data_IF_958639114769
#
_entry.id   IF_958639114769
#
_cell.length_a   1.000
_cell.length_b   1.000
_cell.length_c   1.000
_cell.angle_alpha   90.00
_cell.angle_beta   90.00
_cell.angle_gamma   90.00
#
_symmetry.space_group_name_H-M   'P 1'
#
loop_
_entity.id
_entity.type
_entity.pdbx_description
1 polymer ?
#
# COMPACT_ATOMS: atom_id res chain seq x y z
N UNK A 1 2.02 14.83 18.17
CA UNK A 1 2.36 13.96 17.14
C UNK A 1 3.27 14.90 16.21
N UNK A 2 4.45 14.03 15.37
CA UNK A 2 4.94 14.56 14.59
C UNK A 2 4.63 13.81 13.58
N UNK A 3 4.57 13.36 12.05
CA UNK A 3 4.42 12.89 10.73
C UNK A 3 5.25 13.24 10.47
N UNK A 4 6.28 12.97 9.45
CA UNK A 4 7.63 13.32 8.81
C UNK A 4 7.14 12.18 7.35
N UNK A 5 6.78 12.88 5.78
CA UNK A 5 6.95 11.88 5.05
C UNK A 5 8.13 11.69 4.30
N UNK A 6 8.40 10.62 3.34
CA UNK A 6 9.14 10.30 2.57
C UNK A 6 9.96 11.50 1.78
N UNK A 7 9.54 12.86 1.62
CA UNK A 7 10.20 13.98 0.91
C UNK A 7 10.89 15.04 2.37
N UNK A 8 9.89 14.46 3.65
CA UNK A 8 10.39 15.18 4.28
C UNK A 8 9.44 16.42 4.58
N UNK A 9 8.24 16.78 3.67
CA UNK A 9 7.49 16.74 4.53
C UNK A 9 6.36 16.71 6.09
N UNK A 10 6.12 17.84 6.95
CA UNK A 10 6.32 17.69 8.21
C UNK A 10 4.91 18.02 8.39
N UNK A 11 4.01 16.99 9.23
CA UNK A 11 2.52 17.76 9.78
C UNK A 11 2.73 17.46 11.50
N UNK A 12 2.66 18.32 12.14
CA UNK A 12 2.26 18.59 13.33
C UNK A 12 0.95 18.35 13.91
N UNK A 13 0.31 17.14 14.39
CA UNK A 13 -0.91 16.73 15.14
C UNK A 13 -1.12 16.11 16.48
N UNK A 14 -2.10 17.15 17.18
CA UNK A 14 -2.70 17.01 18.37
C UNK A 14 -4.26 15.79 18.22
N UNK A 15 -3.48 15.11 20.03
CA UNK A 15 -4.25 13.98 20.66
C UNK A 15 -4.97 14.31 21.83
N UNK A 16 -5.68 13.63 22.13
CA UNK A 16 -5.98 13.39 23.96
C UNK A 16 -5.87 12.18 24.15
N UNK A 17 -5.38 11.99 25.45
CA UNK A 17 -5.10 10.60 26.19
C UNK A 17 -6.93 10.11 26.48
N UNK A 18 -7.21 9.62 26.32
CA UNK A 18 -8.71 8.93 26.84
C UNK A 18 -8.48 8.59 27.88
N UNK A 19 -9.77 8.11 28.89
CA UNK A 19 -9.59 7.56 30.11
C UNK A 19 -9.40 6.12 30.51
N UNK A 20 -9.18 5.12 29.36
CA UNK A 20 -8.92 4.06 28.83
C UNK A 20 -7.23 3.89 28.69
N UNK A 21 -6.34 5.41 28.41
CA UNK A 21 -5.02 5.63 27.84
C UNK A 21 -4.69 5.38 26.61
N UNK A 22 -6.12 5.47 25.91
CA UNK A 22 -5.62 5.41 24.45
C UNK A 22 -6.05 6.91 23.79
N UNK A 23 -5.25 6.67 22.64
CA UNK A 23 -5.10 7.90 21.81
C UNK A 23 -5.41 7.84 20.09
N UNK A 24 -5.94 8.74 19.34
CA UNK A 24 -6.14 8.34 17.90
C UNK A 24 -5.95 9.81 16.94
N UNK A 25 -5.20 9.69 15.69
CA UNK A 25 -5.38 10.98 15.10
C UNK A 25 -4.86 11.01 13.95
N UNK A 26 -6.15 11.73 12.98
CA UNK A 26 -5.76 11.35 11.72
C UNK A 26 -4.62 12.53 11.10
N UNK A 27 -4.24 11.71 9.63
CA UNK A 27 -3.17 12.66 8.91
C UNK A 27 -4.48 13.39 8.41
N UNK A 28 -4.50 14.39 8.20
CA UNK A 28 -5.36 15.28 7.62
C UNK A 28 -4.83 15.57 5.97
N UNK A 29 -3.28 15.84 5.50
CA UNK A 29 -2.79 15.65 4.48
C UNK A 29 -1.97 14.28 3.95
N UNK A 30 -2.36 13.62 2.76
CA UNK A 30 -1.48 12.92 2.24
C UNK A 30 0.04 13.02 2.52
N UNK A 31 0.69 11.47 2.82
CA UNK A 31 1.50 11.55 2.94
C UNK A 31 2.18 11.04 1.41
N UNK A 32 3.72 11.66 1.28
CA UNK A 32 4.05 11.03 -0.33
C UNK A 32 4.78 9.66 -0.37
N UNK A 33 4.73 9.16 -0.97
CA UNK A 33 4.92 7.74 -1.62
C UNK A 33 6.38 7.15 -0.67
N UNK A 34 6.40 6.08 -0.04
CA UNK A 34 7.45 5.67 0.71
C UNK A 34 7.44 5.96 1.97
N UNK A 35 8.57 5.84 2.65
CA UNK A 35 8.93 5.42 4.34
C UNK A 35 8.16 6.52 5.23
N UNK A 36 7.62 6.91 6.13
CA UNK A 36 7.56 7.74 7.19
C UNK A 36 7.85 7.34 8.09
N UNK A 37 8.05 8.61 9.14
CA UNK A 37 8.13 8.65 10.84
C UNK A 37 7.36 9.00 11.11
N UNK A 38 6.62 8.55 12.61
CA UNK A 38 6.13 9.20 13.94
C UNK A 38 6.94 9.53 14.42
N UNK A 39 6.72 10.89 15.70
CA UNK A 39 7.61 10.99 16.91
C UNK A 39 5.92 11.84 18.11
N UNK A 40 5.91 10.99 18.73
CA UNK A 40 4.81 10.77 19.74
C UNK A 40 5.44 11.81 21.00
N UNK A 41 4.79 12.30 21.73
CA UNK A 41 4.98 12.96 23.37
C UNK A 41 3.60 13.36 23.57
N UNK A 42 3.58 12.76 25.22
CA UNK A 42 2.85 13.50 25.95
C UNK A 42 3.80 13.86 27.45
N UNK A 43 2.63 14.98 28.57
CA UNK A 43 3.37 15.49 29.37
C UNK A 43 2.39 15.41 30.38
N UNK A 44 2.54 15.07 31.36
CA UNK A 44 1.35 15.43 32.78
C UNK A 44 1.36 16.46 32.95
N UNK A 45 0.51 16.69 34.39
CA UNK A 45 0.24 17.84 34.48
C UNK A 45 1.24 18.68 35.73
N UNK A 46 2.41 17.58 36.28
CA UNK A 46 3.60 18.07 36.99
C UNK A 46 4.38 18.31 35.93
N UNK A 47 4.60 18.46 35.11
CA UNK A 47 5.60 18.69 33.70
C UNK A 47 6.49 17.81 32.90
N UNK A 48 5.86 16.37 33.75
CA UNK A 48 6.58 14.94 33.26
C UNK A 48 6.70 14.78 31.52
N UNK A 49 7.44 14.55 30.93
CA UNK A 49 7.68 14.30 29.47
C UNK A 49 7.89 12.15 29.17
N UNK A 50 7.10 11.98 28.41
CA UNK A 50 7.16 10.72 27.66
C UNK A 50 7.44 11.46 26.21
N UNK A 51 8.23 10.49 25.54
CA UNK A 51 8.47 10.42 24.17
C UNK A 51 8.75 8.95 23.18
N UNK A 52 8.19 9.30 22.39
CA UNK A 52 8.60 7.64 21.25
C UNK A 52 8.50 7.89 19.92
N UNK A 53 9.43 7.60 19.17
CA UNK A 53 9.65 7.25 17.53
C UNK A 53 9.43 6.47 16.93
N UNK A 54 8.29 6.25 16.22
CA UNK A 54 8.24 4.85 15.00
C UNK A 54 8.94 5.58 14.05
N UNK A 55 9.24 4.40 13.53
CA UNK A 55 10.36 4.59 12.04
C UNK A 55 9.45 2.89 11.67
N UNK A 56 9.15 3.06 10.14
CA UNK A 56 8.79 1.69 9.40
C UNK A 56 7.16 1.59 8.42
N UNK A 57 6.30 3.24 8.92
CA UNK A 57 5.23 3.18 7.98
C UNK A 57 5.71 3.36 6.45
N UNK A 58 5.20 2.66 5.97
CA UNK A 58 5.43 2.53 4.42
C UNK A 58 3.99 2.78 3.26
N UNK A 59 4.05 4.40 2.72
CA UNK A 59 2.89 4.39 1.95
C UNK A 59 3.20 4.12 0.53
N UNK A 60 2.26 2.58 0.27
CA UNK A 60 2.69 2.31 -1.21
C UNK A 60 1.25 2.54 -2.45
N UNK A 61 1.55 3.37 -3.32
CA UNK A 61 0.33 4.16 -3.89
C UNK A 61 0.88 3.64 -5.63
N UNK A 62 1.75 2.64 -5.76
CA UNK A 62 2.27 2.37 -7.07
C UNK A 62 0.94 1.09 -7.52
N UNK A 63 0.60 1.31 -8.31
CA UNK A 63 -0.15 0.32 -9.12
C UNK A 63 0.65 -0.85 -9.59
N UNK A 64 0.80 -1.78 -10.01
CA UNK A 64 1.88 -3.11 -10.62
C UNK A 64 1.26 -2.76 -12.27
N UNK A 65 2.60 -2.90 -13.40
CA UNK A 65 2.16 -3.00 -14.48
C UNK A 65 2.17 -4.28 -14.69
N UNK A 66 0.99 -4.52 -15.57
CA UNK A 66 0.59 -6.24 -16.05
C UNK A 66 0.08 -6.16 -17.41
N UNK A 67 0.75 -6.78 -18.32
CA UNK A 67 0.88 -6.90 -20.16
C UNK A 67 0.37 -8.42 -20.12
N UNK A 68 -0.58 -8.80 -21.49
CA UNK A 68 -0.50 -9.90 -22.16
C UNK A 68 0.33 -10.06 -23.19
N UNK A 69 1.51 -10.64 -23.46
CA UNK A 69 2.11 -10.67 -24.85
C UNK A 69 1.04 -10.99 -25.95
N UNK A 70 1.35 -9.82 -27.20
CA UNK A 70 0.47 -10.57 -28.27
C UNK A 70 0.10 -11.88 -28.40
N UNK A 71 -0.99 -12.01 -28.95
CA UNK A 71 -1.47 -13.98 -29.28
C UNK A 71 -1.27 -13.83 -31.14
N UNK A 72 -0.60 -14.90 -31.01
CA UNK A 72 -0.39 -15.18 -32.30
C UNK A 72 -1.59 -16.45 -33.13
N UNK A 73 -2.03 -16.67 -34.58
CA UNK A 73 -2.45 -17.82 -34.61
C UNK A 73 -1.55 -19.20 -34.82
N UNK A 74 -2.41 -19.96 -34.24
CA UNK A 74 -1.97 -21.37 -33.97
C UNK A 74 -2.75 -22.51 -34.52
N UNK A 75 -2.10 -23.37 -34.28
CA UNK A 75 -3.48 -24.85 -34.30
C UNK A 75 -3.46 -25.96 -33.37
N UNK A 76 -2.58 -25.30 -32.34
CA UNK A 76 -2.61 -25.58 -31.22
C UNK A 76 -4.02 -24.89 -30.43
N UNK A 77 -4.56 -26.14 -29.81
CA UNK A 77 -6.05 -25.73 -29.14
C UNK A 77 -5.57 -25.25 -27.32
N UNK A 78 -4.99 -25.67 -26.92
CA UNK A 78 -4.48 -25.61 -25.57
C UNK A 78 -2.89 -24.10 -26.10
N UNK A 79 -2.96 -22.87 -26.11
CA UNK A 79 -1.69 -22.11 -26.50
C UNK A 79 -1.75 -21.87 -24.81
N UNK A 80 -0.27 -21.76 -24.64
CA UNK A 80 0.73 -21.24 -24.46
C UNK A 80 0.56 -19.46 -24.20
N UNK A 81 -0.39 -18.94 -23.02
CA UNK A 81 -0.40 -17.49 -23.02
C UNK A 81 0.90 -16.89 -21.90
N UNK A 82 1.51 -15.94 -22.41
CA UNK A 82 2.50 -15.17 -21.66
C UNK A 82 2.35 -13.48 -21.55
N UNK A 83 2.98 -13.18 -21.20
CA UNK A 83 2.93 -12.25 -20.74
C UNK A 83 3.71 -11.44 -19.28
N UNK A 84 4.24 -10.16 -18.80
CA UNK A 84 4.72 -9.54 -17.94
C UNK A 84 4.32 -8.68 -16.61
N UNK A 85 4.26 -8.60 -15.80
CA UNK A 85 4.30 -7.41 -14.34
C UNK A 85 5.45 -7.44 -13.66
N UNK A 86 5.83 -6.00 -13.19
CA UNK A 86 6.54 -5.51 -12.14
C UNK A 86 6.08 -6.33 -10.85
N UNK A 87 4.93 -6.31 -10.44
CA UNK A 87 4.54 -7.38 -9.24
C UNK A 87 5.08 -8.89 -9.22
N UNK A 88 6.40 -9.08 -8.48
CA UNK A 88 7.14 -9.86 -7.98
C UNK A 88 6.26 -10.84 -7.35
N UNK A 89 6.21 -12.40 -7.27
CA UNK A 89 5.51 -13.26 -6.59
C UNK A 89 3.59 -12.85 -6.63
N UNK A 90 3.34 -12.03 -7.30
CA UNK A 90 2.18 -11.45 -7.42
C UNK A 90 1.12 -12.99 -7.79
N UNK A 91 -0.36 -13.20 -7.88
CA UNK A 91 -0.91 -14.00 -8.40
C UNK A 91 -1.75 -13.76 -9.34
N UNK A 92 -1.45 -14.46 -10.96
CA UNK A 92 -1.75 -13.65 -12.07
C UNK A 92 -3.45 -14.67 -12.48
N UNK A 93 -3.89 -14.19 -12.35
CA UNK A 93 -5.21 -14.42 -12.94
C UNK A 93 -6.08 -14.04 -14.40
N UNK A 94 -5.96 -15.14 -15.44
CA UNK A 94 -6.32 -15.09 -16.64
C UNK A 94 -7.89 -15.24 -16.58
N UNK A 95 -8.78 -15.04 -17.54
CA UNK A 95 -9.94 -15.05 -17.85
C UNK A 95 -9.81 -15.49 -19.62
N UNK A 96 -10.22 -17.24 -20.25
CA UNK A 96 -9.88 -17.11 -21.64
C UNK A 96 -12.03 -17.21 -21.80
N UNK A 97 -12.03 -16.67 -22.79
CA UNK A 97 -13.12 -17.13 -23.37
C UNK A 97 -12.99 -17.33 -24.89
N UNK A 98 -13.88 -18.64 -25.25
CA UNK A 98 -13.58 -18.75 -26.64
C UNK A 98 -14.69 -18.35 -27.84
N UNK A 99 -14.58 -19.02 -28.68
CA UNK A 99 -15.79 -18.54 -30.28
C UNK A 99 -17.28 -18.96 -29.81
N UNK A 100 -17.55 -19.83 -28.47
CA UNK A 100 -19.12 -20.07 -28.38
C UNK A 100 -19.21 -19.21 -26.81
N UNK A 101 -18.35 -18.77 -26.26
CA UNK A 101 -18.74 -18.02 -25.03
C UNK A 101 -18.40 -18.76 -23.84
N UNK A 102 -17.47 -19.66 -24.05
CA UNK A 102 -17.65 -20.71 -22.87
C UNK A 102 -15.62 -19.90 -22.19
N UNK A 103 -16.21 -20.33 -20.96
CA UNK A 103 -15.29 -19.11 -20.62
C UNK A 103 -14.42 -19.85 -19.30
N UNK A 104 -13.08 -19.86 -19.33
CA UNK A 104 -12.06 -20.72 -18.63
C UNK A 104 -11.18 -19.52 -18.02
N UNK A 105 -11.04 -20.05 -16.78
CA UNK A 105 -10.29 -19.15 -15.98
C UNK A 105 -9.08 -20.01 -15.38
N UNK A 106 -7.46 -19.13 -15.47
CA UNK A 106 -6.21 -19.79 -15.31
C UNK A 106 -5.95 -18.76 -14.09
N UNK A 107 -5.26 -19.80 -13.08
CA UNK A 107 -4.87 -19.24 -12.00
C UNK A 107 -3.04 -19.53 -11.83
#
# INVERSE_FOLDING_TARGET
VIVTDATGAVQTLTATVLADGTWSVDVPTPLAEGTFQVDGSVTDAAGNTASDTENGGVIDTQAPTFDIDPLAATNDSTPTITGSSDEIGGLVSITVTDANGDIQTLT
#
